data_IF_073083001633
#
_entry.id   IF_073083001633
#
_cell.length_a   1.000
_cell.length_b   1.000
_cell.length_c   1.000
_cell.angle_alpha   90.00
_cell.angle_beta   90.00
_cell.angle_gamma   90.00
#
_symmetry.space_group_name_H-M   'P 1'
#
loop_
_entity.id
_entity.type
_entity.pdbx_description
1 polymer ?
#
# COMPACT_ATOMS: atom_id res chain seq x y z
N UNK A 1 22.90 14.89 13.37
CA UNK A 1 21.71 14.36 13.51
C UNK A 1 20.94 15.04 13.95
N UNK A 2 20.84 16.18 14.92
CA UNK A 2 20.07 17.43 16.24
C UNK A 2 19.88 18.50 15.45
N UNK A 3 20.44 19.03 14.23
CA UNK A 3 20.46 19.91 13.38
C UNK A 3 19.30 20.36 12.56
N UNK A 4 18.94 19.02 11.66
CA UNK A 4 17.46 18.94 11.23
C UNK A 4 16.54 18.40 11.23
N UNK A 5 16.17 18.28 12.91
CA UNK A 5 15.07 18.37 13.00
C UNK A 5 14.03 18.70 13.57
N UNK A 6 14.22 20.19 13.76
CA UNK A 6 13.72 21.35 13.69
C UNK A 6 13.01 21.15 12.55
N UNK A 7 13.98 21.51 11.16
CA UNK A 7 13.17 21.92 9.81
C UNK A 7 12.19 21.07 9.77
N UNK A 8 12.38 19.71 9.55
CA UNK A 8 11.92 18.14 9.50
C UNK A 8 10.36 18.53 10.23
N UNK A 9 10.17 18.80 11.40
CA UNK A 9 9.06 19.10 11.85
C UNK A 9 8.45 20.22 11.92
N UNK A 10 9.17 21.42 11.17
CA UNK A 10 8.35 22.54 10.80
C UNK A 10 7.58 21.89 9.12
N UNK A 11 8.67 21.52 8.94
CA UNK A 11 7.64 20.80 7.08
C UNK A 11 6.80 20.43 7.61
N UNK A 12 6.83 19.37 8.32
CA UNK A 12 5.19 18.36 8.46
C UNK A 12 4.38 18.94 8.93
N UNK A 13 4.49 20.06 9.94
CA UNK A 13 3.22 20.96 10.20
C UNK A 13 2.82 21.86 9.22
N UNK A 14 4.16 22.48 8.23
CA UNK A 14 3.19 23.36 7.45
C UNK A 14 2.81 22.74 6.13
N UNK A 15 2.87 21.31 5.87
CA UNK A 15 2.58 20.54 4.78
C UNK A 15 1.61 19.42 4.97
N UNK A 16 1.83 18.73 6.30
CA UNK A 16 0.59 17.97 6.35
C UNK A 16 -0.13 18.07 7.75
N UNK A 17 -1.15 16.95 7.75
CA UNK A 17 -2.59 17.56 9.04
C UNK A 17 -2.26 15.69 9.77
N UNK A 18 -2.28 16.04 11.25
CA UNK A 18 -2.18 14.65 12.25
C UNK A 18 -3.06 13.88 11.79
N UNK A 19 -3.51 12.39 12.09
CA UNK A 19 -2.42 11.68 12.20
C UNK A 19 -1.18 11.67 11.21
N UNK A 20 -0.06 11.52 10.98
CA UNK A 20 0.54 11.17 9.83
C UNK A 20 1.29 9.90 10.13
N UNK A 21 1.79 9.30 9.12
CA UNK A 21 2.69 7.92 8.90
C UNK A 21 4.59 8.27 8.97
N UNK A 22 5.10 7.72 9.60
CA UNK A 22 6.26 7.97 9.27
C UNK A 22 6.71 6.13 8.77
N UNK A 23 7.88 6.13 8.00
CA UNK A 23 7.98 4.59 7.31
C UNK A 23 9.18 4.63 6.89
N UNK A 24 10.21 3.60 7.15
CA UNK A 24 11.71 3.67 6.30
C UNK A 24 11.11 2.84 4.95
N UNK A 25 11.83 3.48 3.85
CA UNK A 25 10.83 3.97 1.88
C UNK A 25 11.65 2.46 1.70
N UNK A 26 12.16 1.50 2.00
CA UNK A 26 12.42 0.67 1.67
C UNK A 26 11.76 -0.92 2.41
N UNK A 27 11.31 -0.42 3.52
CA UNK A 27 10.79 -1.49 4.25
C UNK A 27 9.24 -2.03 3.52
N UNK A 28 8.80 -3.74 3.67
CA UNK A 28 7.71 -4.03 3.31
C UNK A 28 7.03 -4.30 4.89
N UNK A 29 5.77 -5.14 4.97
CA UNK A 29 5.57 -5.50 6.28
C UNK A 29 5.28 -4.87 6.99
N UNK A 30 4.65 -3.71 6.89
CA UNK A 30 4.65 -2.57 8.03
C UNK A 30 5.66 -2.15 9.02
N UNK A 31 7.38 -3.24 9.00
CA UNK A 31 7.85 -2.93 10.03
C UNK A 31 8.92 -1.47 9.83
N UNK A 32 9.18 -1.26 11.32
CA UNK A 32 9.16 0.37 11.55
C UNK A 32 8.56 1.37 10.92
N UNK A 33 6.94 1.10 10.56
CA UNK A 33 5.64 2.10 10.42
C UNK A 33 5.49 2.50 11.69
N UNK A 34 5.41 3.66 12.30
CA UNK A 34 4.68 4.33 13.36
C UNK A 34 3.80 5.54 12.92
N UNK A 35 2.54 5.14 13.51
CA UNK A 35 1.13 6.72 13.21
C UNK A 35 1.54 7.48 14.68
N UNK A 36 1.64 8.35 14.08
CA UNK A 36 1.78 9.82 14.86
C UNK A 36 0.71 10.61 14.68
N UNK A 37 0.14 10.79 15.74
CA UNK A 37 -0.82 11.54 16.09
C UNK A 37 -0.87 12.79 16.72
N UNK A 38 0.31 13.33 17.00
CA UNK A 38 0.69 14.58 17.22
C UNK A 38 2.24 15.25 17.40
N UNK A 39 2.92 15.93 17.04
CA UNK A 39 3.98 16.30 16.75
C UNK A 39 5.76 15.83 18.05
N UNK A 40 4.45 15.64 19.21
CA UNK A 40 5.41 14.57 20.34
C UNK A 40 5.90 13.97 19.91
N UNK A 41 5.11 12.81 18.89
CA UNK A 41 5.65 11.67 19.28
C UNK A 41 6.54 11.40 17.85
N UNK A 42 6.73 12.55 16.73
CA UNK A 42 7.28 12.70 15.55
C UNK A 42 8.82 12.15 15.65
N UNK A 43 9.31 12.86 16.64
CA UNK A 43 11.09 12.23 17.15
C UNK A 43 11.11 10.87 17.25
N UNK A 44 10.29 10.12 18.09
CA UNK A 44 10.62 8.43 18.18
C UNK A 44 10.39 8.30 17.25
N UNK A 45 9.40 7.99 16.28
CA UNK A 45 8.85 7.74 15.00
C UNK A 45 10.07 8.01 14.16
N UNK A 46 10.77 8.87 14.08
CA UNK A 46 11.80 9.07 12.91
C UNK A 46 12.94 7.97 13.25
N UNK A 47 13.49 8.33 15.12
CA UNK A 47 14.00 7.56 15.36
C UNK A 47 13.72 5.96 15.23
N UNK A 48 12.40 5.59 14.86
CA UNK A 48 12.35 3.87 14.90
C UNK A 48 12.73 3.43 13.53
N UNK A 49 11.88 4.45 12.78
CA UNK A 49 12.23 4.19 11.14
C UNK A 49 13.66 4.63 10.68
N UNK A 50 14.52 5.04 10.90
CA UNK A 50 15.79 4.74 10.87
C UNK A 50 16.81 3.84 11.17
N UNK A 51 15.92 3.05 12.07
CA UNK A 51 17.18 1.68 12.39
C UNK A 51 16.65 0.45 11.13
N UNK A 52 16.31 0.75 10.09
CA UNK A 52 15.36 0.14 9.18
C UNK A 52 15.89 0.84 8.01
N UNK A 53 16.07 1.89 8.07
CA UNK A 53 16.35 2.76 6.30
C UNK A 53 16.65 3.85 6.70
N UNK A 54 18.06 4.43 5.79
CA UNK A 54 18.49 5.57 5.70
C UNK A 54 17.54 6.85 5.40
N UNK A 55 16.65 6.10 4.42
CA UNK A 55 15.39 7.42 3.57
C UNK A 55 14.17 7.03 4.70
N UNK A 56 13.39 8.09 4.89
CA UNK A 56 12.09 7.90 5.46
C UNK A 56 11.05 8.56 4.83
N UNK A 57 10.00 7.78 4.86
CA UNK A 57 8.99 8.85 4.46
C UNK A 57 7.75 9.78 5.14
N UNK A 58 7.34 10.36 5.27
CA UNK A 58 6.56 10.98 6.02
C UNK A 58 5.07 11.59 5.41
N UNK A 59 3.89 10.53 4.93
CA UNK A 59 2.90 10.69 4.69
C UNK A 59 1.69 10.69 5.61
N UNK A 60 0.68 11.54 4.75
CA UNK A 60 -0.39 12.11 5.67
C UNK A 60 -1.39 10.63 5.80
N UNK A 61 -1.90 10.78 7.47
CA UNK A 61 -2.72 9.64 6.96
C UNK A 61 -4.83 9.95 6.92
N UNK A 62 -4.91 8.98 5.83
CA UNK A 62 -6.03 9.07 5.30
C UNK A 62 -7.05 8.18 5.90
N UNK A 63 -8.32 8.30 6.56
CA UNK A 63 -9.19 7.47 6.48
C UNK A 63 -9.68 6.78 4.98
N UNK A 64 -9.38 5.05 5.13
CA UNK A 64 -9.58 4.91 3.53
C UNK A 64 -9.88 3.21 3.46
N UNK A 65 -10.48 2.58 2.67
CA UNK A 65 -10.33 1.62 2.50
C UNK A 65 -8.67 1.10 1.74
N UNK A 66 -8.37 -0.16 1.94
CA UNK A 66 -7.00 -0.81 1.34
C UNK A 66 -7.76 -1.66 0.51
N UNK A 67 -7.27 -1.63 -1.13
CA UNK A 67 -7.96 -1.92 -1.91
C UNK A 67 -6.62 -2.19 -3.46
N UNK A 68 -6.50 -3.38 -3.67
CA UNK A 68 -5.52 -4.16 -4.56
C UNK A 68 -5.62 -4.03 -5.86
N UNK A 69 -4.63 -4.04 -6.55
CA UNK A 69 -4.58 -4.45 -7.92
C UNK A 69 -3.39 -5.26 -8.24
N UNK A 70 -3.81 -6.53 -9.23
CA UNK A 70 -2.41 -7.86 -10.01
C UNK A 70 -2.11 -7.02 -11.27
N UNK A 71 -0.99 -6.82 -11.54
CA UNK A 71 -0.04 -6.27 -12.80
C UNK A 71 0.67 -7.52 -13.25
N UNK A 72 0.20 -8.12 -14.42
CA UNK A 72 0.98 -8.90 -15.21
C UNK A 72 1.12 -8.14 -16.75
N UNK A 73 2.38 -8.60 -16.95
CA UNK A 73 3.04 -8.71 -18.59
C UNK A 73 4.39 -8.05 -18.85
N UNK A 74 4.13 -7.29 -19.79
CA UNK A 74 5.54 -6.57 -20.23
C UNK A 74 5.56 -6.28 -21.20
N UNK A 75 6.50 -4.75 -21.51
CA UNK A 75 6.29 -3.73 -22.78
C UNK A 75 4.53 -2.97 -22.84
N UNK A 76 4.23 -3.58 -23.25
CA UNK A 76 3.26 -3.20 -24.12
C UNK A 76 1.71 -3.92 -23.85
N UNK A 77 2.02 -4.92 -23.66
CA UNK A 77 1.32 -6.62 -22.83
C UNK A 77 0.96 -6.45 -22.23
N UNK A 78 0.62 -5.59 -20.97
CA UNK A 78 -0.10 -5.40 -19.66
C UNK A 78 -1.22 -5.28 -19.43
N UNK A 79 -1.82 -6.07 -18.35
CA UNK A 79 -3.20 -6.21 -17.98
C UNK A 79 -3.09 -6.07 -16.41
N UNK A 80 -4.28 -5.57 -16.24
CA UNK A 80 -4.37 -5.20 -14.37
C UNK A 80 -5.90 -6.03 -13.98
N UNK A 81 -5.72 -6.92 -13.48
CA UNK A 81 -7.07 -7.50 -12.47
C UNK A 81 -8.34 -6.26 -11.82
N UNK A 82 -8.89 -6.92 -12.12
CA UNK A 82 -10.53 -6.12 -10.76
C UNK A 82 -9.42 -5.95 -9.90
N UNK A 83 -9.93 -4.57 -9.24
CA UNK A 83 -9.23 -4.62 -7.45
C UNK A 83 -9.98 -5.76 -6.58
N UNK A 84 -8.98 -5.94 -5.64
CA UNK A 84 -9.77 -6.62 -4.36
C UNK A 84 -9.28 -5.40 -3.43
N UNK A 85 -10.27 -6.13 -2.08
CA UNK A 85 -10.22 -5.35 -0.95
C UNK A 85 -9.70 -6.25 0.25
N UNK A 86 -8.84 -5.54 1.28
CA UNK A 86 -8.57 -6.22 2.46
C UNK A 86 -9.45 -5.69 3.51
N UNK A 87 -10.20 -6.40 4.05
CA UNK A 87 -11.27 -5.90 4.79
C UNK A 87 -10.28 -6.05 6.37
N UNK A 88 -9.97 -4.67 6.56
CA UNK A 88 -9.84 -5.06 8.36
C UNK A 88 -10.50 -4.69 9.03
N UNK A 89 -11.13 -5.73 10.43
CA UNK A 89 -11.78 -5.93 11.52
C UNK A 89 -11.12 -5.39 12.29
N UNK A 90 -9.77 -4.21 12.22
CA UNK A 90 -9.11 -3.29 13.28
C UNK A 90 -8.31 -2.36 12.73
N UNK A 91 -7.99 -1.01 13.66
CA UNK A 91 -8.12 0.10 13.16
C UNK A 91 -6.50 0.36 13.16
N UNK A 92 -5.29 -0.76 13.22
CA UNK A 92 -4.05 -0.83 12.77
C UNK A 92 -4.08 -2.04 12.97
N UNK A 93 -3.37 -2.46 11.80
CA UNK A 93 -2.83 -3.79 11.54
C UNK A 93 -1.85 -4.44 10.96
N UNK A 94 -0.86 -4.43 12.28
CA UNK A 94 0.43 -4.84 12.29
C UNK A 94 1.08 -5.86 11.59
N UNK A 95 2.08 -6.82 11.85
CA UNK A 95 3.11 -8.00 11.26
C UNK A 95 2.16 -9.00 11.71
N UNK A 96 2.30 -8.89 13.35
CA UNK A 96 1.29 -9.69 14.08
C UNK A 96 0.11 -10.61 13.25
N UNK A 97 -0.97 -9.45 12.97
CA UNK A 97 -2.19 -9.72 12.24
C UNK A 97 -2.46 -10.20 11.02
N UNK A 98 -1.67 -10.00 10.64
CA UNK A 98 -1.02 -10.51 8.80
C UNK A 98 -0.46 -11.77 8.87
N UNK A 99 0.13 -11.97 9.44
CA UNK A 99 0.76 -13.29 9.50
C UNK A 99 0.61 -14.53 10.54
N UNK A 100 -0.03 -14.26 11.74
CA UNK A 100 -0.43 -14.81 12.67
C UNK A 100 -1.88 -15.45 12.99
N UNK A 101 -2.94 -14.28 13.00
CA UNK A 101 -4.20 -14.58 13.37
C UNK A 101 -4.79 -15.18 12.14
N UNK A 102 -4.57 -15.32 11.10
CA UNK A 102 -5.34 -15.50 9.74
C UNK A 102 -7.00 -14.99 9.82
N UNK A 103 -7.20 -13.73 10.42
CA UNK A 103 -8.05 -13.12 10.03
C UNK A 103 -8.81 -12.05 9.35
N UNK A 104 -7.32 -11.98 8.07
CA UNK A 104 -7.91 -11.17 6.81
C UNK A 104 -9.08 -11.49 5.79
N UNK A 105 -10.05 -10.82 5.90
CA UNK A 105 -11.60 -11.17 5.40
C UNK A 105 -10.50 -10.25 4.03
N UNK A 106 -10.81 -10.76 3.01
CA UNK A 106 -10.54 -10.00 1.82
C UNK A 106 -11.73 -10.19 0.76
N UNK A 107 -12.40 -9.19 0.08
CA UNK A 107 -13.49 -8.84 -0.81
C UNK A 107 -12.78 -9.46 -2.07
N UNK A 108 -12.66 -10.02 -3.33
CA UNK A 108 -12.85 -10.25 -4.50
C UNK A 108 -13.90 -10.49 -5.47
N UNK A 109 -14.44 -9.75 -6.18
CA UNK A 109 -13.99 -8.64 -6.50
C UNK A 109 -14.50 -7.51 -5.38
N UNK A 110 -13.45 -6.17 -5.07
CA UNK A 110 -13.87 -5.44 -4.55
C UNK A 110 -15.49 -4.53 -4.77
N UNK A 111 -15.75 -4.67 -3.41
CA UNK A 111 -17.15 -3.80 -3.54
C UNK A 111 -16.97 -2.24 -3.72
N UNK A 112 -17.03 -1.32 -4.98
CA UNK A 112 -16.39 -0.09 -5.67
C UNK A 112 -17.42 -0.39 -6.91
N UNK A 113 -17.82 1.55 -6.98
CA UNK A 113 -18.63 1.30 -8.71
C UNK A 113 -17.14 0.96 -9.96
N UNK A 114 -18.08 0.57 -10.87
CA UNK A 114 -17.59 0.07 -12.22
C UNK A 114 -16.33 0.77 -12.74
N UNK A 115 -16.97 2.25 -12.74
CA UNK A 115 -16.22 3.55 -13.57
C UNK A 115 -14.76 3.09 -12.57
N UNK A 116 -14.83 3.61 -10.90
CA UNK A 116 -13.76 3.44 -9.96
C UNK A 116 -12.91 2.34 -10.12
N UNK A 117 -13.20 1.10 -10.04
CA UNK A 117 -12.72 -0.44 -11.16
C UNK A 117 -11.41 -0.01 -11.87
N UNK A 118 -12.11 0.39 -12.93
CA UNK A 118 -11.52 0.79 -14.05
C UNK A 118 -10.59 1.80 -14.24
N UNK A 119 -10.69 3.05 -13.42
CA UNK A 119 -10.22 4.02 -13.00
C UNK A 119 -8.61 3.50 -12.39
N UNK A 120 -8.94 2.68 -10.72
CA UNK A 120 -7.59 1.61 -10.62
C UNK A 120 -7.05 0.88 -11.19
N UNK A 121 -7.49 0.32 -12.27
CA UNK A 121 -6.87 -0.80 -13.51
C UNK A 121 -5.98 -0.15 -13.78
N UNK A 122 -6.41 1.57 -14.39
CA UNK A 122 -5.58 2.10 -15.43
C UNK A 122 -4.34 3.07 -14.64
N UNK A 123 -4.44 2.97 -13.02
CA UNK A 123 -3.80 3.64 -12.31
C UNK A 123 -2.88 2.41 -12.17
N UNK A 124 -2.74 1.45 -11.74
CA UNK A 124 -2.31 0.36 -11.55
C UNK A 124 -1.56 -0.08 -12.88
N UNK A 125 -1.62 0.03 -13.93
CA UNK A 125 -0.58 -0.42 -15.26
C UNK A 125 0.22 1.21 -15.16
N UNK A 126 -0.42 2.30 -15.12
CA UNK A 126 0.44 3.46 -14.96
C UNK A 126 1.60 3.40 -14.30
N UNK A 127 1.04 3.61 -12.89
CA UNK A 127 2.47 2.81 -11.88
C UNK A 127 3.09 2.17 -12.08
N UNK A 128 2.93 0.75 -12.43
CA UNK A 128 3.86 -0.72 -12.79
C UNK A 128 4.95 0.11 -14.30
N UNK A 129 4.04 0.66 -15.28
CA UNK A 129 4.82 1.16 -16.37
C UNK A 129 5.97 2.46 -15.60
N UNK A 130 6.00 2.89 -14.87
CA UNK A 130 6.36 4.49 -13.97
C UNK A 130 7.28 4.09 -13.55
N UNK A 131 7.73 2.42 -13.32
CA UNK A 131 8.62 1.83 -12.61
C UNK A 131 9.46 0.69 -13.14
N UNK A 132 8.90 1.01 -14.70
CA UNK A 132 9.58 -0.27 -15.97
C UNK A 132 9.26 -1.35 -15.18
N UNK A 133 8.21 -1.84 -14.63
CA UNK A 133 8.08 -2.96 -14.28
C UNK A 133 8.10 -3.88 -15.53
N UNK A 134 8.09 -5.32 -14.70
CA UNK A 134 8.12 -6.35 -15.99
C UNK A 134 7.74 -7.84 -15.02
N UNK A 135 7.23 -8.69 -16.00
CA UNK A 135 6.53 -9.37 -15.58
C UNK A 135 5.21 -9.59 -14.47
N UNK A 136 5.28 -9.12 -13.29
CA UNK A 136 4.46 -9.24 -12.19
C UNK A 136 4.57 -8.04 -11.02
N UNK A 137 3.86 -7.35 -10.75
CA UNK A 137 3.53 -6.56 -9.67
C UNK A 137 2.10 -6.39 -9.06
N UNK A 138 1.82 -6.27 -7.54
CA UNK A 138 0.77 -5.69 -6.99
C UNK A 138 0.82 -3.90 -6.72
N UNK A 139 -0.07 -3.52 -7.15
CA UNK A 139 -0.29 -2.19 -7.23
C UNK A 139 -1.08 -2.10 -5.84
N UNK A 140 -1.14 -1.23 -4.66
CA UNK A 140 -2.11 -1.31 -3.39
C UNK A 140 -2.16 0.48 -3.40
N UNK A 141 -3.52 0.39 -3.18
CA UNK A 141 -4.31 1.08 -3.17
C UNK A 141 -5.06 2.06 -1.57
N UNK A 142 -5.01 3.30 -1.11
CA UNK A 142 -5.63 3.68 -0.37
C UNK A 142 -7.31 4.59 -1.28
N UNK A 143 -8.64 4.10 -0.85
CA UNK A 143 -9.32 4.65 -1.59
C UNK A 143 -10.62 5.37 -0.13
N UNK A 144 -10.61 6.73 -0.50
CA UNK A 144 -11.17 7.48 0.46
C UNK A 144 -12.79 6.88 0.32
N UNK A 145 -13.69 8.05 1.36
CA UNK A 145 -14.92 7.74 1.12
C UNK A 145 -15.65 8.58 0.20
N UNK A 146 -14.61 9.76 -0.38
CA UNK A 146 -15.57 10.94 -1.04
C UNK A 146 -14.68 10.11 -2.68
N UNK A 147 -14.38 9.02 -2.63
CA UNK A 147 -13.85 8.60 -3.90
C UNK A 147 -12.27 8.66 -4.63
N UNK A 148 -11.58 9.39 -3.25
CA UNK A 148 -10.06 10.07 -4.28
C UNK A 148 -9.43 8.25 -3.91
N UNK A 149 -8.44 8.19 -4.71
CA UNK A 149 -7.77 7.41 -5.15
C UNK A 149 -5.98 7.80 -4.61
N UNK A 150 -5.32 7.04 -3.97
CA UNK A 150 -4.03 7.38 -3.99
C UNK A 150 -3.15 6.15 -4.12
N UNK A 151 -2.12 6.03 -4.56
CA UNK A 151 -1.26 4.96 -4.85
C UNK A 151 -0.76 4.86 -3.55
N UNK A 152 -0.81 3.84 -2.98
CA UNK A 152 0.12 3.80 -1.75
C UNK A 152 2.12 2.80 -2.06
N UNK A 153 1.68 2.12 -2.55
CA UNK A 153 2.67 1.42 -2.91
C UNK A 153 2.46 0.07 -4.45
N UNK A 154 3.91 -0.24 -4.87
CA UNK A 154 4.33 -1.21 -6.05
C UNK A 154 4.84 -2.32 -5.23
N UNK A 155 4.51 -3.19 -5.10
CA UNK A 155 5.12 -4.67 -4.68
C UNK A 155 5.48 -5.15 -5.90
N UNK A 156 6.52 -5.02 -6.18
CA UNK A 156 7.54 -5.90 -7.56
C UNK A 156 7.47 -7.61 -6.96
N UNK A 157 7.56 -8.25 -6.49
CA UNK A 157 7.55 -9.55 -5.84
C UNK A 157 6.66 -9.27 -4.66
N UNK A 158 4.95 -9.22 -5.07
CA UNK A 158 3.99 -9.29 -3.94
C UNK A 158 3.80 -11.30 -3.06
N UNK A 159 3.27 -11.34 -2.31
CA UNK A 159 3.13 -12.73 -2.13
C UNK A 159 2.02 -13.49 -2.92
N UNK A 160 2.63 -14.99 -2.90
CA UNK A 160 2.82 -15.58 -4.06
C UNK A 160 2.33 -17.34 -3.34
N UNK A 161 1.21 -16.89 -2.39
CA UNK A 161 0.64 -18.65 -1.81
C UNK A 161 -0.20 -18.50 -2.61
N UNK A 162 -1.49 -19.64 -2.96
CA UNK A 162 -2.49 -20.17 -3.44
C UNK A 162 -3.26 -18.95 -2.45
N UNK A 163 -3.42 -18.45 -1.08
CA UNK A 163 -4.06 -17.61 -0.32
C UNK A 163 -3.38 -16.17 -0.36
N UNK A 164 -2.84 -15.45 -1.46
CA UNK A 164 -1.92 -14.39 -1.33
C UNK A 164 -3.46 -13.72 -2.40
N UNK A 165 -3.53 -12.43 -1.51
CA UNK A 165 -4.15 -11.37 -2.65
C UNK A 165 -4.21 -11.69 -4.56
N UNK A 166 -2.35 -11.48 -4.63
CA UNK A 166 -2.25 -11.32 -5.99
C UNK A 166 -3.01 -12.99 -6.63
N UNK A 167 -2.51 -13.94 -6.76
CA UNK A 167 -2.91 -15.12 -7.61
C UNK A 167 -4.76 -15.02 -7.26
N UNK A 168 -5.09 -14.54 -6.19
CA UNK A 168 -6.46 -14.72 -6.14
C UNK A 168 -7.51 -14.10 -7.01
N UNK A 169 -6.48 -12.91 -7.10
CA UNK A 169 -7.02 -11.82 -8.36
C UNK A 169 -6.90 -12.00 -9.60
N UNK A 170 -6.39 -13.02 -9.47
CA UNK A 170 -5.66 -13.31 -11.37
C UNK A 170 -6.92 -14.61 -11.13
N UNK A 171 -6.93 -15.15 -10.67
CA UNK A 171 -8.13 -16.66 -10.59
C UNK A 171 -9.72 -15.83 -10.81
N UNK A 172 -10.26 -14.89 -9.95
CA UNK A 172 -10.93 -14.51 -10.38
C UNK A 172 -11.36 -13.82 -11.77
N UNK A 173 -9.87 -13.24 -12.78
CA UNK A 173 -10.36 -13.36 -13.60
C UNK A 173 -10.07 -14.65 -15.03
N UNK A 174 -10.08 -15.46 -14.31
CA UNK A 174 -9.67 -16.84 -15.17
C UNK A 174 -8.75 -17.75 -15.39
N UNK A 175 -7.72 -16.95 -14.86
CA UNK A 175 -6.38 -17.25 -14.64
C UNK A 175 -6.23 -18.44 -13.86
N UNK A 176 -5.76 -19.51 -13.65
CA UNK A 176 -5.38 -20.01 -12.68
C UNK A 176 -4.32 -20.14 -12.10
N UNK A 177 -4.16 -20.39 -10.68
CA UNK A 177 -2.74 -20.82 -10.23
C UNK A 177 -1.42 -21.21 -10.71
N UNK A 178 -1.93 -22.38 -11.34
CA UNK A 178 -0.72 -22.98 -11.96
C UNK A 178 -0.64 -22.31 -13.75
N UNK A 179 -1.66 -21.46 -14.00
CA UNK A 179 -1.03 -21.27 -15.39
C UNK A 179 -0.51 -19.68 -15.45
N UNK A 180 -0.36 -18.96 -13.73
CA UNK A 180 0.20 -17.93 -13.56
C UNK A 180 1.74 -17.70 -13.06
#
# INVERSE_FOLDING_TARGET
ADENQGEIAQEVVEKLEFPVFVKPANMGSSVGISKVDDLADLQPALSEAYKYDNRVVIEQGVDAREIECAVLGNNSDVSATLPGEVVKDVEFYDYNSKYIDNKIQMDIPAKVPADLAQKMQEYAIKAYKAVNGTGLSRCDFFVTKDGNVYLNEINAIPGFTQWSMYPLLWENMGLSYSDL
#
